data_IF_509085676189
#
_entry.id   IF_509085676189
#
_cell.length_a   1.000
_cell.length_b   1.000
_cell.length_c   1.000
_cell.angle_alpha   90.00
_cell.angle_beta   90.00
_cell.angle_gamma   90.00
#
_symmetry.space_group_name_H-M   'P 1'
#
loop_
_entity.id
_entity.type
_entity.pdbx_description
1 polymer ?
#
# COMPACT_ATOMS: atom_id res chain seq x y z
N UNK A 1 -3.10 -15.67 -15.27
CA UNK A 1 -2.06 -16.40 -14.98
C UNK A 1 -2.25 -16.80 -13.40
N UNK A 2 -2.19 -18.34 -12.91
CA UNK A 2 -2.69 -18.59 -11.57
C UNK A 2 -1.98 -18.78 -10.96
N UNK A 3 -1.60 -18.53 -9.35
CA UNK A 3 -0.63 -18.90 -8.77
C UNK A 3 -0.77 -19.99 -7.52
N UNK A 4 0.15 -20.78 -6.99
CA UNK A 4 -0.55 -21.77 -6.30
C UNK A 4 0.01 -21.65 -4.53
N UNK A 5 0.96 -20.78 -4.71
CA UNK A 5 1.12 -20.68 -3.12
C UNK A 5 1.62 -19.60 -2.67
N UNK A 6 2.29 -18.80 -3.77
CA UNK A 6 3.22 -17.34 -3.48
C UNK A 6 2.68 -16.57 -4.81
N UNK A 7 2.46 -15.12 -3.93
CA UNK A 7 2.00 -14.17 -5.19
C UNK A 7 3.89 -14.11 -5.76
N UNK A 8 3.46 -13.38 -7.19
CA UNK A 8 4.69 -13.39 -8.27
C UNK A 8 5.72 -12.14 -7.44
N UNK A 9 6.85 -12.26 -7.39
CA UNK A 9 7.78 -11.77 -6.93
C UNK A 9 8.18 -10.20 -7.28
N UNK A 10 7.35 -9.64 -8.38
CA UNK A 10 7.14 -8.35 -9.06
C UNK A 10 6.20 -7.60 -8.27
N UNK A 11 5.40 -8.39 -8.13
CA UNK A 11 3.78 -7.93 -6.98
C UNK A 11 3.79 -8.16 -5.71
N UNK A 12 4.34 -9.09 -4.73
CA UNK A 12 5.13 -9.30 -3.38
C UNK A 12 5.95 -7.60 -3.26
N UNK A 13 7.17 -7.37 -3.75
CA UNK A 13 8.01 -6.68 -3.89
C UNK A 13 7.23 -4.71 -3.88
N UNK A 14 5.94 -4.81 -4.70
CA UNK A 14 5.50 -3.67 -5.00
C UNK A 14 4.63 -3.37 -3.34
N UNK A 15 3.95 -4.61 -2.78
CA UNK A 15 2.94 -4.67 -2.03
C UNK A 15 3.92 -4.39 -0.81
N UNK A 16 5.32 -5.13 -0.58
CA UNK A 16 6.22 -4.65 0.35
C UNK A 16 7.02 -3.36 0.54
N UNK A 17 7.02 -2.80 -0.57
CA UNK A 17 7.62 -1.40 -0.80
C UNK A 17 6.32 0.07 -1.02
N UNK A 18 5.42 -0.02 -1.30
CA UNK A 18 4.31 0.92 -1.20
C UNK A 18 4.32 1.07 0.36
N UNK A 19 4.15 2.19 0.86
CA UNK A 19 4.00 2.95 2.37
C UNK A 19 2.16 2.61 2.72
N UNK A 20 1.20 3.04 1.02
CA UNK A 20 0.25 3.00 2.15
C UNK A 20 -0.95 1.86 0.70
N UNK A 21 -1.72 2.11 1.00
CA UNK A 21 -2.70 1.35 0.31
C UNK A 21 -4.03 2.15 -0.10
N UNK A 22 -4.31 2.28 -1.34
CA UNK A 22 -6.14 2.91 -0.99
C UNK A 22 -7.01 1.67 -1.19
N UNK A 23 -7.82 1.80 -0.66
CA UNK A 23 -8.63 0.73 -0.02
C UNK A 23 -9.99 1.30 -0.81
N UNK A 24 -10.65 0.77 -1.47
CA UNK A 24 -12.01 0.52 -2.21
C UNK A 24 -13.05 -0.44 -1.61
N UNK A 25 -14.29 0.42 -1.15
CA UNK A 25 -15.44 -0.20 -0.49
C UNK A 25 -16.47 -0.03 -1.26
N UNK A 26 -17.50 -0.95 -1.30
CA UNK A 26 -18.72 -0.11 -2.15
C UNK A 26 -19.68 -0.75 -0.88
N UNK A 27 -20.71 0.30 -0.68
CA UNK A 27 -22.16 -0.16 0.13
C UNK A 27 -22.73 -0.40 -0.84
N UNK A 28 -24.20 -1.58 0.37
CA UNK A 28 -24.74 -2.14 -0.20
C UNK A 28 -25.95 -1.68 -1.36
N UNK A 29 -25.77 -0.36 -1.60
CA UNK A 29 -26.60 0.56 -3.09
C UNK A 29 -25.86 0.57 -3.52
N UNK A 30 -24.65 -0.13 -3.75
CA UNK A 30 -23.42 0.10 -4.47
C UNK A 30 -22.62 1.69 -4.74
N UNK A 31 -22.89 2.14 -3.74
CA UNK A 31 -22.16 3.79 -3.72
C UNK A 31 -20.58 3.31 -3.60
N UNK A 32 -19.75 3.49 -4.32
CA UNK A 32 -17.92 3.38 -3.90
C UNK A 32 -17.73 4.40 -3.18
N UNK A 33 -16.49 3.98 -2.03
CA UNK A 33 -15.90 4.57 -1.85
C UNK A 33 -14.21 4.46 -1.48
N UNK A 34 -13.73 5.02 -1.24
CA UNK A 34 -11.68 5.25 -1.75
C UNK A 34 -11.37 5.54 -0.08
N UNK A 35 -10.41 4.95 0.54
CA UNK A 35 -9.27 5.97 1.35
C UNK A 35 -8.05 5.20 1.50
N UNK A 36 -7.42 6.12 1.69
CA UNK A 36 -5.63 5.81 1.65
C UNK A 36 -5.43 4.94 3.34
N UNK A 37 -4.51 3.84 3.16
CA UNK A 37 -4.64 3.35 4.76
C UNK A 37 -3.30 2.94 4.80
N UNK A 38 -2.64 3.23 6.00
CA UNK A 38 -1.43 2.22 6.67
C UNK A 38 -1.75 0.90 6.39
N UNK A 39 -0.89 -0.22 6.20
CA UNK A 39 -1.33 -1.49 6.35
C UNK A 39 0.20 -2.29 6.80
N UNK A 40 -0.17 -3.56 6.93
CA UNK A 40 0.96 -4.58 6.69
C UNK A 40 0.67 -6.11 5.73
N UNK A 41 1.61 -6.65 4.96
CA UNK A 41 1.28 -7.37 4.43
C UNK A 41 1.79 -8.68 5.71
N UNK A 42 0.83 -9.79 5.75
CA UNK A 42 1.01 -10.96 6.30
C UNK A 42 0.76 -11.81 5.33
N UNK A 43 1.81 -13.04 5.19
CA UNK A 43 1.65 -14.36 4.25
C UNK A 43 0.99 -15.01 5.22
N UNK A 44 0.42 -16.65 4.56
CA UNK A 44 -1.25 -17.06 5.63
C UNK A 44 -0.14 -17.78 6.42
N UNK A 45 1.34 -18.13 6.14
CA UNK A 45 1.84 -18.97 7.54
C UNK A 45 2.36 -18.27 9.03
N UNK A 46 2.17 -16.49 8.59
CA UNK A 46 2.27 -16.19 10.03
C UNK A 46 1.00 -15.16 10.43
N UNK A 47 0.02 -15.82 10.30
CA UNK A 47 -1.58 -15.75 10.96
C UNK A 47 -1.48 -15.68 12.04
N UNK A 48 -2.24 -14.82 13.27
CA UNK A 48 -2.58 -15.40 14.56
C UNK A 48 -3.20 -16.66 14.34
N UNK A 49 -2.23 -17.78 15.15
CA UNK A 49 -2.90 -19.30 15.44
C UNK A 49 -3.21 -20.03 14.16
N UNK A 50 -2.88 -19.76 13.03
CA UNK A 50 -2.91 -20.52 11.95
C UNK A 50 -1.00 -20.67 11.50
N UNK A 51 -1.21 -22.06 11.00
CA UNK A 51 0.24 -22.58 10.62
C UNK A 51 -0.06 -22.99 9.16
N UNK A 52 -1.22 -23.45 9.21
CA UNK A 52 -1.35 -23.83 7.34
C UNK A 52 -2.28 -23.09 6.34
N UNK A 53 -1.92 -22.10 6.64
CA UNK A 53 -3.10 -21.24 6.15
C UNK A 53 -2.24 -20.68 4.32
N UNK A 54 -2.99 -21.07 3.31
CA UNK A 54 -1.95 -20.62 2.09
C UNK A 54 -2.68 -19.62 1.56
N UNK A 55 -3.46 -18.52 1.96
CA UNK A 55 -3.72 -17.29 1.56
C UNK A 55 -2.71 -16.07 2.34
N UNK A 56 -2.38 -15.12 1.44
CA UNK A 56 -1.70 -14.17 1.89
C UNK A 56 -2.68 -13.05 2.47
N UNK A 57 -2.51 -12.37 3.06
CA UNK A 57 -3.40 -11.16 3.56
C UNK A 57 -2.91 -9.66 3.90
N UNK A 58 -3.57 -8.75 3.48
CA UNK A 58 -3.78 -7.42 3.39
C UNK A 58 -3.94 -6.78 4.76
N UNK A 59 -3.55 -6.51 6.12
CA UNK A 59 -4.09 -6.08 6.96
C UNK A 59 -3.97 -4.44 7.18
N UNK A 60 -4.79 -4.11 7.60
CA UNK A 60 -5.10 -2.60 8.39
C UNK A 60 -6.11 -2.39 9.96
N UNK A 61 -5.63 -1.04 10.13
CA UNK A 61 -6.85 -0.96 11.50
C UNK A 61 -7.41 0.50 11.00
N UNK A 62 -8.69 0.48 11.28
CA UNK A 62 -10.00 1.43 11.07
C UNK A 62 -11.03 1.87 12.17
N UNK A 63 -11.07 3.07 12.26
CA UNK A 63 -12.51 3.40 12.88
C UNK A 63 -13.50 3.12 12.68
N UNK A 64 -14.85 2.24 13.73
CA UNK A 64 -15.51 1.26 13.37
C UNK A 64 -16.92 2.81 12.63
N UNK A 65 -17.11 4.07 13.05
CA UNK A 65 -17.20 5.03 12.50
C UNK A 65 -17.22 5.55 11.09
N UNK A 66 -16.81 4.99 10.55
CA UNK A 66 -15.93 5.25 9.22
C UNK A 66 -17.27 4.66 8.13
N UNK A 67 -17.43 5.65 6.91
CA UNK A 67 -18.20 5.28 6.12
C UNK A 67 -17.71 3.56 5.31
N UNK A 68 -16.18 3.53 5.07
CA UNK A 68 -15.46 2.33 4.58
C UNK A 68 -16.06 1.32 5.96
N UNK A 69 -15.59 1.20 6.77
CA UNK A 69 -16.08 0.12 7.62
C UNK A 69 -17.43 -0.20 8.09
N UNK A 70 -18.17 0.42 7.44
CA UNK A 70 -19.96 -0.16 7.20
C UNK A 70 -20.08 -0.48 6.16
N UNK A 71 -19.41 0.40 5.06
CA UNK A 71 -19.43 -0.28 3.75
C UNK A 71 -18.69 -1.84 3.67
N UNK A 72 -17.49 -2.37 4.40
CA UNK A 72 -17.21 -3.72 5.04
C UNK A 72 -18.02 -4.69 5.64
N UNK A 73 -18.51 -4.22 6.48
CA UNK A 73 -19.27 -5.14 7.08
C UNK A 73 -20.97 -5.82 6.70
N UNK A 74 -21.38 -4.55 5.64
CA UNK A 74 -22.54 -5.17 4.94
C UNK A 74 -21.92 -5.73 3.56
N UNK A 75 -20.55 -5.47 2.69
CA UNK A 75 -20.07 -6.21 1.50
C UNK A 75 -18.65 -6.15 1.85
N UNK A 76 -18.12 -7.71 2.40
CA UNK A 76 -17.06 -7.48 2.72
C UNK A 76 -15.90 -7.48 1.23
N UNK A 77 -16.69 -7.51 -0.05
CA UNK A 77 -15.80 -7.52 -0.88
C UNK A 77 -15.04 -6.01 -1.33
N UNK A 78 -13.79 -6.49 -1.14
CA UNK A 78 -13.04 -4.92 -1.35
C UNK A 78 -12.15 -4.71 -2.68
N UNK A 79 -11.82 -3.59 -3.23
CA UNK A 79 -10.36 -4.01 -4.08
C UNK A 79 -9.49 -2.87 -3.66
N UNK A 80 -8.02 -3.21 -3.77
CA UNK A 80 -6.71 -2.65 -3.10
C UNK A 80 -5.98 -2.02 -4.17
N UNK A 81 -5.38 -0.79 -4.26
CA UNK A 81 -5.06 -0.38 -5.30
C UNK A 81 -3.74 -0.24 -4.70
N UNK A 82 -2.25 -0.61 -5.27
CA UNK A 82 -1.04 0.07 -4.67
C UNK A 82 -0.22 0.10 -6.10
N UNK A 83 0.46 1.40 -6.36
CA UNK A 83 1.40 1.58 -6.86
C UNK A 83 2.68 2.38 -6.70
N UNK A 84 3.52 2.42 -7.07
CA UNK A 84 4.99 3.10 -7.16
C UNK A 84 5.63 4.35 -7.40
N UNK A 85 4.12 5.21 -7.70
CA UNK A 85 4.37 6.38 -8.45
C UNK A 85 4.73 7.38 -7.16
N UNK A 86 4.87 7.25 -5.77
CA UNK A 86 5.32 7.99 -4.64
C UNK A 86 6.77 8.72 -4.98
N UNK A 87 7.71 7.60 -5.78
CA UNK A 87 9.16 7.81 -5.99
C UNK A 87 9.75 9.43 -6.49
N UNK A 88 8.55 9.45 -7.54
CA UNK A 88 9.05 10.64 -8.27
C UNK A 88 8.41 11.97 -7.44
N UNK A 89 7.99 11.90 -6.67
CA UNK A 89 7.60 13.33 -5.48
C UNK A 89 8.76 13.68 -4.27
N UNK A 90 9.43 12.66 -4.34
CA UNK A 90 10.62 13.09 -3.27
C UNK A 90 11.88 13.99 -4.52
N UNK A 91 12.03 13.59 -5.63
CA UNK A 91 12.56 13.72 -6.66
C UNK A 91 12.14 15.51 -7.37
N UNK A 92 10.93 15.76 -7.16
CA UNK A 92 10.67 16.79 -7.44
C UNK A 92 11.04 18.04 -6.56
N UNK A 93 12.41 18.32 -7.25
CA UNK A 93 12.93 19.23 -6.74
C UNK A 93 12.08 20.64 -6.79
N UNK A 94 11.86 20.88 -4.96
CA UNK A 94 11.17 21.52 -4.31
C UNK A 94 10.70 23.37 -4.94
N UNK A 95 9.45 23.34 -5.58
CA UNK A 95 8.79 24.43 -5.90
C UNK A 95 9.46 25.84 -4.84
N UNK A 96 10.96 26.01 -4.87
CA UNK A 96 11.67 27.08 -4.58
C UNK A 96 10.33 27.99 -4.82
N UNK A 97 9.60 29.06 -4.06
CA UNK A 97 8.82 30.08 -4.50
C UNK A 97 9.70 31.35 -5.19
N UNK A 98 9.55 31.55 -6.31
CA UNK A 98 10.33 32.79 -7.08
C UNK A 98 10.15 33.53 -6.41
N UNK A 99 10.52 34.16 -5.11
CA UNK A 99 10.68 35.75 -4.35
C UNK A 99 11.54 35.82 -3.62
N UNK A 100 12.92 36.77 -4.81
CA UNK A 100 14.07 37.23 -3.51
C UNK A 100 14.56 37.48 -4.95
N UNK A 101 14.99 38.33 -4.92
CA UNK A 101 16.22 39.31 -6.23
C UNK A 101 17.82 38.35 -5.78
N UNK A 102 18.68 37.62 -7.16
CA UNK A 102 19.31 37.32 -6.95
C UNK A 102 20.78 38.45 -6.46
N UNK A 103 21.57 38.17 -5.40
CA UNK A 103 22.53 39.20 -4.87
C UNK A 103 23.45 38.00 -5.72
N UNK A 104 24.22 38.42 -5.92
CA UNK A 104 25.48 37.72 -6.93
C UNK A 104 26.48 37.36 -5.47
N UNK A 105 27.13 36.25 -5.11
CA UNK A 105 28.19 36.00 -4.30
C UNK A 105 28.74 34.24 -4.54
N UNK A 106 30.06 34.28 -5.19
CA UNK A 106 30.52 33.17 -5.32
C UNK A 106 29.92 31.89 -5.69
N UNK A 107 31.02 31.44 -6.65
CA UNK A 107 31.22 30.13 -7.18
C UNK A 107 31.72 29.13 -6.28
N UNK A 108 31.09 28.50 -6.63
CA UNK A 108 31.65 26.68 -5.78
C UNK A 108 31.17 25.55 -6.92
N UNK A 109 32.35 25.13 -7.52
CA UNK A 109 31.97 23.60 -7.91
C UNK A 109 31.31 23.35 -9.07
N UNK A 110 31.54 23.11 -10.11
CA UNK A 110 30.84 22.33 -10.87
C UNK A 110 30.12 21.03 -11.08
N UNK A 111 31.23 20.55 -10.86
CA UNK A 111 31.52 18.72 -10.39
C UNK A 111 30.58 18.22 -10.08
N UNK A 112 30.05 19.31 -8.54
CA UNK A 112 29.26 17.92 -7.31
C UNK A 112 27.94 18.50 -8.08
N UNK A 113 27.60 19.71 -8.67
CA UNK A 113 26.42 19.77 -9.15
C UNK A 113 26.40 19.05 -10.14
N UNK A 114 27.01 18.66 -11.33
CA UNK A 114 26.71 17.56 -12.44
C UNK A 114 26.15 16.52 -11.84
N UNK A 115 27.21 15.78 -10.98
CA UNK A 115 27.05 14.40 -10.50
C UNK A 115 25.57 14.04 -9.66
N UNK A 116 25.16 15.32 -8.93
CA UNK A 116 24.22 15.35 -8.54
C UNK A 116 22.83 15.21 -9.66
N UNK A 117 22.75 16.27 -10.27
CA UNK A 117 21.75 15.91 -11.41
C UNK A 117 21.96 14.47 -12.20
N UNK A 118 23.13 14.44 -12.21
CA UNK A 118 23.43 12.73 -13.02
C UNK A 118 22.81 11.59 -12.74
N UNK A 119 23.09 11.57 -11.16
CA UNK A 119 22.02 10.85 -10.35
C UNK A 119 20.42 10.61 -9.98
N UNK A 120 20.59 11.92 -10.24
CA UNK A 120 18.72 12.28 -10.05
C UNK A 120 18.24 11.61 -11.41
N UNK A 121 18.59 12.35 -12.69
CA UNK A 121 17.98 11.67 -14.01
C UNK A 121 18.43 9.99 -13.85
N UNK A 122 19.60 9.41 -13.26
CA UNK A 122 19.42 7.74 -13.27
C UNK A 122 18.15 7.75 -12.43
N UNK A 123 17.99 8.31 -11.17
CA UNK A 123 16.91 7.91 -10.31
C UNK A 123 15.87 7.77 -10.99
N UNK A 124 15.38 9.07 -11.62
CA UNK A 124 14.04 9.67 -12.42
C UNK A 124 14.02 8.21 -13.56
N UNK A 125 15.20 7.82 -14.26
CA UNK A 125 14.69 7.04 -15.59
C UNK A 125 14.17 6.02 -14.99
N UNK A 126 15.27 5.32 -13.98
CA UNK A 126 14.81 4.05 -13.02
C UNK A 126 13.24 3.97 -12.42
N UNK A 127 12.83 5.13 -11.84
CA UNK A 127 11.23 5.18 -11.95
C UNK A 127 10.70 4.74 -12.82
N UNK A 128 10.80 5.49 -13.74
CA UNK A 128 9.88 5.98 -14.60
C UNK A 128 9.85 4.26 -15.71
N UNK A 129 10.87 3.45 -15.38
CA UNK A 129 11.04 2.25 -16.16
C UNK A 129 10.11 1.41 -14.94
N UNK A 130 10.30 1.49 -13.83
CA UNK A 130 9.66 0.61 -12.76
C UNK A 130 7.89 0.95 -12.90
N UNK A 131 7.50 2.28 -13.16
CA UNK A 131 6.16 2.37 -13.51
C UNK A 131 4.92 0.95 -13.14
N UNK A 132 4.94 0.75 -11.86
CA UNK A 132 3.89 -0.26 -12.13
C UNK A 132 2.36 -0.10 -10.87
N UNK A 133 1.31 -0.51 -11.08
CA UNK A 133 0.29 -0.74 -10.12
C UNK A 133 -0.18 -1.78 -10.29
N UNK A 134 -1.03 -2.20 -9.13
CA UNK A 134 -1.96 -3.14 -9.09
C UNK A 134 -3.32 -3.44 -8.55
N UNK A 135 -4.16 -3.41 -8.80
CA UNK A 135 -5.22 -3.50 -8.25
C UNK A 135 -5.58 -5.43 -7.68
N UNK A 136 -6.12 -5.48 -6.83
CA UNK A 136 -5.89 -6.61 -6.14
C UNK A 136 -7.30 -6.62 -5.23
N UNK A 137 -7.96 -7.33 -5.69
CA UNK A 137 -9.32 -8.16 -5.35
C UNK A 137 -9.31 -8.97 -4.50
N UNK A 138 -10.08 -9.06 -2.96
CA UNK A 138 -9.84 -9.71 -2.24
C UNK A 138 -11.51 -9.54 -1.24
N UNK A 139 -11.45 -10.68 0.10
CA UNK A 139 -12.87 -10.72 0.91
C UNK A 139 -11.62 -10.27 2.06
N UNK A 140 -13.23 -9.44 3.06
CA UNK A 140 -12.73 -8.85 4.36
C UNK A 140 -12.93 -9.55 5.44
N UNK A 141 -12.15 -9.94 6.44
CA UNK A 141 -12.96 -10.56 7.70
C UNK A 141 -12.75 -9.44 8.79
N UNK A 142 -13.78 -9.01 9.98
CA UNK A 142 -13.16 -8.00 10.27
C UNK A 142 -13.12 -8.75 12.18
N UNK A 143 -11.76 -8.49 12.59
CA UNK A 143 -11.01 -9.02 13.83
C UNK A 143 -11.82 -9.05 15.02
N UNK A 144 -12.22 -9.87 16.25
CA UNK A 144 -13.00 -8.30 17.21
C UNK A 144 -12.04 -7.71 17.60
N UNK A 145 -12.22 -6.51 18.01
CA UNK A 145 -11.43 -5.54 18.63
C UNK A 145 -10.73 -6.40 19.93
N UNK A 146 -11.46 -7.13 21.07
CA UNK A 146 -10.97 -7.35 22.11
C UNK A 146 -10.32 -8.34 22.33
N UNK A 147 -9.69 -9.13 21.20
CA UNK A 147 -9.35 -10.41 21.27
C UNK A 147 -7.75 -10.36 21.04
N UNK A 148 -7.00 -11.26 21.51
CA UNK A 148 -5.54 -11.32 21.18
C UNK A 148 -5.25 -10.92 19.90
N UNK A 149 -5.96 -11.58 18.72
CA UNK A 149 -5.74 -11.64 17.30
C UNK A 149 -5.84 -9.94 17.21
N UNK A 150 -6.36 -9.07 17.51
CA UNK A 150 -6.42 -7.60 17.00
C UNK A 150 -5.30 -6.90 18.27
N UNK A 151 -4.77 -7.57 18.91
CA UNK A 151 -3.88 -6.74 19.74
C UNK A 151 -2.58 -7.42 18.76
N UNK A 152 -2.65 -8.18 18.79
CA UNK A 152 -0.97 -8.94 18.03
C UNK A 152 -1.00 -7.91 16.22
N UNK A 153 -2.04 -7.95 15.75
CA UNK A 153 -1.87 -6.91 14.70
C UNK A 153 -1.66 -5.56 14.48
N UNK A 154 -2.60 -5.62 15.50
CA UNK A 154 -1.87 -3.74 16.04
C UNK A 154 -0.50 -3.51 15.96
N UNK A 155 0.14 -4.41 17.09
CA UNK A 155 1.58 -4.07 17.29
C UNK A 155 2.42 -4.25 16.30
N UNK A 156 1.76 -5.52 15.18
CA UNK A 156 2.74 -5.65 13.88
C UNK A 156 2.72 -4.31 13.08
N UNK A 157 1.28 -3.50 13.09
CA UNK A 157 1.19 -2.71 11.90
C UNK A 157 1.99 -1.41 12.37
N UNK A 158 2.10 -1.37 14.23
CA UNK A 158 2.74 -0.35 14.74
C UNK A 158 4.53 -0.40 14.78
N UNK A 159 5.11 -1.61 14.93
CA UNK A 159 6.40 -1.79 14.49
C UNK A 159 6.58 -1.32 12.93
N UNK A 160 6.07 -1.73 12.09
CA UNK A 160 6.13 -1.43 10.27
C UNK A 160 5.61 -0.20 10.25
N UNK A 161 4.91 0.86 11.04
CA UNK A 161 4.79 2.19 11.06
C UNK A 161 4.80 2.71 11.92
N UNK A 162 5.27 3.16 12.73
CA UNK A 162 5.62 3.71 14.36
C UNK A 162 4.70 5.25 14.38
N UNK A 163 4.76 6.09 12.89
CA UNK A 163 3.93 7.41 13.08
C UNK A 163 2.26 7.05 12.67
N UNK A 164 1.89 5.58 12.60
CA UNK A 164 0.44 5.47 12.50
C UNK A 164 -0.18 5.47 13.99
N UNK A 165 0.65 5.04 15.06
CA UNK A 165 0.22 5.28 17.13
C UNK A 165 -0.71 5.83 17.07
N UNK A 166 -1.11 7.13 16.60
CA UNK A 166 -2.20 7.69 16.91
C UNK A 166 -3.68 7.37 16.51
N UNK A 167 -3.48 6.46 15.39
CA UNK A 167 -4.65 6.08 14.52
C UNK A 167 -4.82 4.77 15.04
N UNK A 168 -3.85 3.62 15.44
CA UNK A 168 -4.20 2.58 15.42
C UNK A 168 -4.63 2.25 17.20
N UNK A 169 -4.21 3.04 18.22
CA UNK A 169 -5.05 3.63 19.42
C UNK A 169 -5.98 4.19 19.75
N UNK A 170 -6.82 4.52 19.05
CA UNK A 170 -7.68 5.22 18.97
C UNK A 170 -8.71 4.80 19.30
N UNK A 171 -9.73 5.42 20.18
CA UNK A 171 -10.75 4.12 21.11
C UNK A 171 -11.58 4.06 19.73
N UNK A 172 -12.26 2.73 19.74
CA UNK A 172 -13.24 2.42 18.93
C UNK A 172 -12.52 1.44 17.40
N UNK A 173 -11.51 1.41 17.62
CA UNK A 173 -11.26 0.63 16.15
C UNK A 173 -10.63 -0.92 16.14
N UNK A 174 -11.21 -1.09 15.00
CA UNK A 174 -11.10 -2.12 14.54
C UNK A 174 -10.08 -2.42 13.70
N UNK A 175 -9.46 -4.22 13.36
CA UNK A 175 -8.73 -4.99 12.79
C UNK A 175 -9.51 -5.31 11.43
N UNK A 176 -9.06 -5.44 10.07
CA UNK A 176 -9.44 -6.05 9.26
C UNK A 176 -8.66 -6.36 8.16
N UNK A 177 -8.86 -7.63 8.52
CA UNK A 177 -7.53 -8.67 7.12
C UNK A 177 -8.24 -8.68 6.08
N UNK A 178 -7.95 -8.36 4.98
CA UNK A 178 -8.15 -8.84 3.28
C UNK A 178 -7.45 -9.88 3.08
N UNK A 179 -7.94 -11.22 2.47
CA UNK A 179 -7.70 -12.00 2.27
C UNK A 179 -7.08 -11.66 0.22
N UNK A 180 -5.98 -12.04 -0.08
CA UNK A 180 -6.12 -11.63 -1.91
C UNK A 180 -6.69 -13.07 -2.36
N UNK A 181 -7.50 -12.82 -3.03
CA UNK A 181 -7.96 -13.89 -3.97
C UNK A 181 -7.66 -13.44 -5.74
N UNK A 182 -7.37 -12.22 -6.51
CA UNK A 182 -6.56 -11.96 -7.23
C UNK A 182 -5.89 -10.85 -7.35
N UNK A 183 -5.38 -10.79 -8.31
CA UNK A 183 -4.41 -9.18 -8.74
C UNK A 183 -4.71 -8.96 -10.37
N UNK A 184 -4.60 -7.77 -10.84
CA UNK A 184 -4.70 -7.20 -11.79
C UNK A 184 -3.55 -6.18 -12.12
N UNK A 185 -2.25 -6.57 -12.71
CA UNK A 185 -1.12 -5.98 -12.86
C UNK A 185 -0.75 -4.80 -13.85
N UNK A 186 -0.63 -3.85 -13.75
CA UNK A 186 0.25 -3.16 -15.01
C UNK A 186 1.29 -2.37 -15.11
N UNK A 187 2.01 -2.55 -15.88
CA UNK A 187 3.06 -1.59 -15.97
C UNK A 187 3.26 -0.62 -17.06
N UNK A 188 4.38 0.47 -17.51
CA UNK A 188 4.13 1.30 -17.79
C UNK A 188 3.93 1.32 -19.34
N UNK A 189 3.95 0.05 -20.16
CA UNK A 189 3.98 -0.12 -21.22
C UNK A 189 2.64 -0.53 -21.51
N UNK A 190 1.86 -0.27 -20.59
CA UNK A 190 -0.35 -0.52 -20.62
C UNK A 190 -0.38 -2.08 -20.45
N UNK A 191 0.51 -3.04 -20.67
CA UNK A 191 0.34 -4.09 -20.58
C UNK A 191 -0.31 -4.87 -19.45
N UNK A 192 -1.12 -4.93 -19.40
CA UNK A 192 -1.88 -5.57 -18.09
C UNK A 192 -1.95 -6.90 -18.01
N UNK A 193 -1.82 -7.79 -16.69
CA UNK A 193 -1.66 -9.21 -16.27
C UNK A 193 -2.66 -9.32 -15.21
N UNK A 194 -3.82 -10.35 -15.22
CA UNK A 194 -4.41 -11.31 -14.66
C UNK A 194 -3.83 -12.04 -13.70
N UNK A 195 -3.78 -12.27 -12.71
CA UNK A 195 -3.58 -13.17 -11.77
C UNK A 195 -4.57 -13.51 -11.10
N UNK A 196 -4.71 -15.32 -10.54
CA UNK A 196 -5.99 -15.79 -10.04
C UNK A 196 -5.25 -16.64 -9.08
N UNK A 197 -5.78 -17.33 -8.03
CA UNK A 197 -5.35 -18.16 -6.74
C UNK A 197 -5.98 -19.41 -7.81
N UNK A 198 -5.32 -20.42 -8.25
CA UNK A 198 -5.56 -21.71 -8.59
C UNK A 198 -6.66 -22.27 -7.72
N UNK A 199 -7.71 -22.39 -7.96
CA UNK A 199 -8.48 -23.15 -7.08
C UNK A 199 -7.81 -24.90 -7.08
N UNK A 200 -7.69 -24.99 -5.69
CA UNK A 200 -7.13 -26.23 -5.46
C UNK A 200 -8.06 -27.23 -4.78
#
# INVERSE_FOLDING_TARGET
MAWTSTLPAHLLNLIKNSKYVHVATCSKDCIPSVALMNYIYVPGEKLFGQTDNKNDYIIFVTPQDTQKFYNIKENPKVALLFHDWIIANNLSVGKESISGTPTPTSIPHDEQRQSKLLNLLQELNQAELNQMSASIGGETEIVNPESEESKYYKDLILKANPDAKAFIFEKNTAVVKVRIDNARVSNNENRTMFLSKGKS
#
